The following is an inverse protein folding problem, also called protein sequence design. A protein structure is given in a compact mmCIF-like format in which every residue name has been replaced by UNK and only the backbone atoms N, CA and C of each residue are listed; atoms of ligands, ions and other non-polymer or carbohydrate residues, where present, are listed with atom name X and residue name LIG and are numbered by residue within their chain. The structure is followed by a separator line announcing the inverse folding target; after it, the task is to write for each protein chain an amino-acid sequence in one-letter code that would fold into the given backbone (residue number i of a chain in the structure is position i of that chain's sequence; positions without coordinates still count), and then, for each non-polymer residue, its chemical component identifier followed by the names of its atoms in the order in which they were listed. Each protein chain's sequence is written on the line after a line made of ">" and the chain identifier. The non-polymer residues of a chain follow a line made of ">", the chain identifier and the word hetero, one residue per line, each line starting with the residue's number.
data_IF_435975082151
#
_entry.id   IF_435975082151
#
_cell.length_a   1.000
_cell.length_b   1.000
_cell.length_c   1.000
_cell.angle_alpha   90.00
_cell.angle_beta   90.00
_cell.angle_gamma   90.00
#
_symmetry.space_group_name_H-M   'P 1'
#
loop_
_entity.id
_entity.type
_entity.pdbx_description
1 polymer ?
#
# COMPACT_ATOMS: atom_id res chain seq x y z
N UNK A 1 7.38 5.00 -0.30
CA UNK A 1 7.19 4.67 -1.25
C UNK A 1 8.21 5.36 -2.31
N UNK A 2 8.98 5.28 -3.90
CA UNK A 2 9.80 5.51 -4.81
C UNK A 2 9.12 6.67 -5.86
N UNK A 3 10.08 7.94 -6.09
CA UNK A 3 9.43 8.36 -7.08
C UNK A 3 10.13 8.19 -8.53
N UNK A 4 9.07 7.82 -9.52
CA UNK A 4 9.23 7.55 -10.88
C UNK A 4 9.43 8.65 -11.73
N UNK A 5 8.29 9.66 -11.31
CA UNK A 5 8.39 11.23 -12.47
C UNK A 5 8.93 12.12 -11.59
N UNK A 6 9.23 12.84 -12.49
CA UNK A 6 9.62 14.68 -11.43
C UNK A 6 9.35 15.55 -12.45
N UNK A 7 8.20 16.11 -12.28
CA UNK A 7 8.22 17.46 -13.24
C UNK A 7 7.85 16.92 -14.28
N UNK A 8 7.42 15.60 -14.99
CA UNK A 8 7.37 15.03 -16.20
C UNK A 8 8.37 14.37 -16.56
N UNK A 9 9.95 14.53 -15.95
CA UNK A 9 11.01 13.51 -16.50
C UNK A 9 10.58 12.39 -15.78
N UNK A 10 11.24 11.07 -16.71
CA UNK A 10 11.35 10.01 -16.10
C UNK A 10 12.61 9.87 -15.29
N UNK A 11 12.77 9.95 -13.86
CA UNK A 11 13.94 9.61 -13.10
C UNK A 11 14.10 8.06 -12.46
N UNK A 12 13.51 7.68 -12.39
CA UNK A 12 13.42 6.25 -12.14
C UNK A 12 14.39 5.28 -13.13
N UNK A 13 15.07 4.46 -13.04
CA UNK A 13 15.41 3.37 -13.40
C UNK A 13 14.85 2.15 -13.83
N UNK A 14 14.42 1.67 -14.42
CA UNK A 14 13.44 0.66 -14.62
C UNK A 14 14.48 -0.73 -14.64
N UNK A 15 14.77 -1.60 -13.38
CA UNK A 15 15.27 -2.75 -13.38
C UNK A 15 14.87 -4.13 -14.66
N UNK A 16 15.67 -4.60 -14.55
CA UNK A 16 15.34 -5.60 -15.63
C UNK A 16 14.25 -6.85 -15.19
N UNK A 17 13.86 -7.48 -16.16
CA UNK A 17 12.19 -8.31 -15.66
C UNK A 17 13.19 -9.34 -14.64
N UNK A 18 14.53 -9.48 -14.85
CA UNK A 18 15.19 -10.42 -13.83
C UNK A 18 15.08 -10.49 -12.18
N UNK A 19 15.72 -8.93 -12.89
CA UNK A 19 15.61 -8.27 -11.17
C UNK A 19 14.30 -8.17 -10.28
N UNK A 20 13.55 -7.69 -10.85
CA UNK A 20 12.12 -7.79 -10.61
C UNK A 20 11.65 -9.27 -10.24
N UNK A 21 12.13 -10.83 -10.67
CA UNK A 21 11.38 -11.39 -10.74
C UNK A 21 12.09 -12.08 -9.13
N UNK A 22 13.75 -11.28 -9.09
CA UNK A 22 14.43 -11.74 -7.67
C UNK A 22 13.80 -11.19 -6.83
N UNK A 23 13.90 -9.79 -7.09
CA UNK A 23 13.20 -8.74 -6.01
C UNK A 23 11.44 -9.33 -5.69
N UNK A 24 11.04 -9.61 -6.17
CA UNK A 24 9.78 -10.23 -5.71
C UNK A 24 9.82 -11.72 -5.02
N UNK A 25 10.75 -12.38 -5.65
CA UNK A 25 10.97 -13.79 -4.75
C UNK A 25 11.33 -13.47 -3.29
N UNK A 26 12.18 -12.43 -3.25
CA UNK A 26 12.79 -12.09 -2.22
C UNK A 26 12.05 -11.64 -1.15
N UNK A 27 10.72 -10.70 -1.36
CA UNK A 27 9.76 -9.86 -0.48
C UNK A 27 8.95 -10.72 -0.28
N UNK A 28 8.29 -11.99 -1.26
CA UNK A 28 7.42 -12.90 -0.87
C UNK A 28 7.59 -14.03 0.36
N UNK A 29 8.80 -13.82 0.48
CA UNK A 29 9.49 -14.69 1.73
C UNK A 29 9.50 -13.89 3.05
N UNK A 30 9.38 -12.70 2.96
CA UNK A 30 9.57 -11.89 4.30
C UNK A 30 7.61 -12.09 4.85
N UNK A 31 6.98 -12.76 4.03
CA UNK A 31 5.48 -12.65 4.39
C UNK A 31 5.65 -13.96 5.31
N UNK A 32 4.42 -13.98 6.13
CA UNK A 32 4.02 -15.38 7.37
C UNK A 32 3.20 -16.43 6.19
N UNK A 33 3.70 -17.85 6.37
CA UNK A 33 3.28 -18.71 5.46
C UNK A 33 1.31 -18.65 5.62
N UNK A 34 0.92 -18.07 6.60
CA UNK A 34 -0.51 -18.06 6.86
C UNK A 34 -1.42 -16.90 5.59
N UNK A 35 -0.76 -15.75 5.57
CA UNK A 35 -0.94 -14.79 4.53
C UNK A 35 -1.24 -15.59 3.29
N UNK A 36 0.12 -16.47 2.91
CA UNK A 36 0.45 -16.84 1.78
C UNK A 36 -0.59 -18.05 0.98
N UNK A 37 -1.46 -18.80 2.03
CA UNK A 37 -2.09 -19.40 1.80
C UNK A 37 -3.57 -19.30 0.11
N UNK A 38 -3.69 -19.92 -0.50
CA UNK A 38 -4.28 -20.16 -1.24
C UNK A 38 -6.00 -20.38 -0.89
N UNK A 39 -5.89 -21.31 0.06
CA UNK A 39 -7.65 -21.30 0.35
C UNK A 39 -7.53 -20.45 1.78
N UNK A 40 -8.31 -19.64 2.11
CA UNK A 40 -8.05 -18.75 3.31
C UNK A 40 -7.53 -17.96 3.75
N UNK A 41 -6.87 -17.42 3.05
CA UNK A 41 -5.54 -16.99 3.16
C UNK A 41 -5.93 -16.05 4.75
N UNK A 42 -4.85 -15.55 6.01
CA UNK A 42 -4.63 -14.67 6.66
C UNK A 42 -5.05 -13.49 6.76
N UNK A 43 -6.28 -12.52 6.98
CA UNK A 43 -6.13 -11.16 6.55
C UNK A 43 -4.99 -10.44 6.99
N UNK A 44 -4.53 -9.79 5.67
CA UNK A 44 -3.49 -8.82 6.39
C UNK A 44 -3.77 -6.91 6.38
N UNK A 45 -3.52 -7.21 7.54
CA UNK A 45 -4.26 -6.05 8.23
C UNK A 45 -3.46 -4.90 7.77
N UNK A 46 -4.06 -3.63 7.22
CA UNK A 46 -3.70 -2.65 6.28
C UNK A 46 -4.37 -1.07 7.52
N UNK A 47 -3.33 -0.12 8.84
CA UNK A 47 -4.16 0.40 9.37
C UNK A 47 -3.59 2.10 9.33
N UNK A 48 -4.50 2.65 10.18
CA UNK A 48 -4.40 4.10 9.86
C UNK A 48 -3.86 4.16 11.16
N UNK A 49 -2.81 5.39 10.96
CA UNK A 49 -2.01 6.26 11.64
C UNK A 49 -3.29 6.69 12.82
N UNK A 50 -3.18 7.32 13.53
CA UNK A 50 -4.10 8.08 14.60
C UNK A 50 -4.25 9.29 13.97
N UNK A 51 -3.50 10.20 13.20
CA UNK A 51 -3.60 11.26 13.21
C UNK A 51 -4.49 11.34 11.54
N UNK A 52 -4.18 10.33 10.83
CA UNK A 52 -4.98 9.90 9.69
C UNK A 52 -6.34 9.54 9.61
N UNK A 53 -6.54 8.65 10.68
CA UNK A 53 -8.01 8.30 11.08
C UNK A 53 -8.81 9.25 11.63
N UNK A 54 -7.86 10.47 12.42
CA UNK A 54 -9.16 11.22 13.13
C UNK A 54 -9.36 12.43 11.69
N UNK A 55 -8.32 12.49 10.99
CA UNK A 55 -8.49 13.36 10.03
C UNK A 55 -9.63 13.01 9.24
N UNK A 56 -9.49 11.59 8.65
CA UNK A 56 -10.77 10.61 7.71
C UNK A 56 -12.22 10.97 8.87
N UNK A 57 -12.06 10.74 10.47
CA UNK A 57 -13.39 10.90 11.24
C UNK A 57 -13.89 12.23 11.20
N UNK A 58 -12.88 13.32 11.27
CA UNK A 58 -13.16 14.85 11.02
C UNK A 58 -14.06 15.40 9.70
N UNK A 59 -13.29 14.59 8.50
CA UNK A 59 -14.12 15.06 7.46
C UNK A 59 -15.12 14.50 7.28
N UNK A 60 -15.79 13.03 7.52
CA UNK A 60 -16.91 12.41 7.50
C UNK A 60 -17.86 13.45 8.85
N UNK A 61 -17.55 13.84 10.00
CA UNK A 61 -18.56 14.44 10.49
C UNK A 61 -18.85 15.79 9.91
N UNK A 62 -17.49 16.59 9.08
CA UNK A 62 -17.77 17.99 8.60
C UNK A 62 -18.96 17.84 7.61
N UNK A 63 -18.91 17.18 6.61
CA UNK A 63 -20.14 16.89 5.39
C UNK A 63 -21.14 16.07 5.90
N UNK A 64 -21.22 14.87 6.77
CA UNK A 64 -22.25 13.97 7.18
C UNK A 64 -23.65 15.26 8.00
N UNK A 65 -23.26 16.52 8.49
CA UNK A 65 -24.77 17.37 8.67
C UNK A 65 -24.68 18.14 7.56
N UNK A 66 -24.65 18.18 6.82
CA UNK A 66 -25.01 18.72 5.25
C UNK A 66 -26.26 17.76 4.27
N UNK A 67 -26.66 16.90 4.70
CA UNK A 67 -27.66 15.90 4.21
C UNK A 67 -29.02 15.51 4.71
N UNK A 68 -28.70 16.40 6.05
CA UNK A 68 -29.81 16.47 6.79
C UNK A 68 -30.44 18.00 6.56
#
# INVERSE_FOLDING_TARGET
>A
MVKIFDNGNLIYKSPSVMDIREYSLEERNKLWPEVLRLENPHAYYVDLSHKLWELKEALLHEYSSVFE
#
